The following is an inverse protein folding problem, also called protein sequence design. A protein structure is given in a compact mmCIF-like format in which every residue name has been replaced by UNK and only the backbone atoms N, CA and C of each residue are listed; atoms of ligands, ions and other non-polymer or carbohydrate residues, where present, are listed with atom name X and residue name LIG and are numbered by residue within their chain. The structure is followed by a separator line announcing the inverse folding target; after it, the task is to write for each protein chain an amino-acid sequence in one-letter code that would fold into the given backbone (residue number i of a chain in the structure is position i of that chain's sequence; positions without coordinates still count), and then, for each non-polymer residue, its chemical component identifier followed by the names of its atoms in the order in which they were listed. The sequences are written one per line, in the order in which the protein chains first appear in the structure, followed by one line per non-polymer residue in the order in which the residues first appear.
data_IF_301244291494
#
_entry.id   IF_301244291494
#
_cell.length_a   1.000
_cell.length_b   1.000
_cell.length_c   1.000
_cell.angle_alpha   90.00
_cell.angle_beta   90.00
_cell.angle_gamma   90.00
#
_symmetry.space_group_name_H-M   'P 1'
#
loop_
_entity.id
_entity.type
_entity.pdbx_description
1 polymer ?
#
# COMPACT_ATOMS: atom_id res chain seq x y z
N UNK A 1 5.51 -12.96 -11.74
CA UNK A 1 5.33 -11.72 -12.51
C UNK A 1 4.00 -11.30 -12.35
N UNK A 2 2.80 -12.28 -12.45
CA UNK A 2 1.21 -12.10 -12.27
C UNK A 2 1.23 -11.34 -11.12
N UNK A 3 1.79 -11.89 -9.80
CA UNK A 3 1.49 -11.47 -8.42
C UNK A 3 1.72 -9.98 -8.64
N UNK A 4 2.55 -9.47 -9.26
CA UNK A 4 2.87 -7.85 -8.75
C UNK A 4 1.59 -6.94 -9.89
N UNK A 5 1.22 -7.58 -11.01
CA UNK A 5 0.18 -6.78 -11.56
C UNK A 5 -0.98 -7.24 -10.65
N UNK A 6 -1.73 -8.62 -10.02
CA UNK A 6 -2.48 -7.88 -8.94
C UNK A 6 -2.48 -7.05 -8.12
N UNK A 7 -1.55 -6.07 -7.93
CA UNK A 7 -1.50 -5.07 -7.14
C UNK A 7 -2.28 -4.03 -8.15
N UNK A 8 -2.80 -3.98 -9.42
CA UNK A 8 -3.48 -2.86 -10.27
C UNK A 8 -5.12 -3.51 -10.28
N UNK A 9 -5.55 -3.96 -9.48
CA UNK A 9 -6.99 -4.95 -9.14
C UNK A 9 -7.80 -3.36 -8.86
N UNK A 10 -7.34 -2.85 -7.98
CA UNK A 10 -7.90 -1.38 -7.40
C UNK A 10 -7.02 -0.05 -7.96
N UNK A 11 -7.19 0.04 -9.59
CA UNK A 11 -6.42 0.76 -10.35
C UNK A 11 -7.19 2.15 -9.98
N UNK A 12 -8.77 2.15 -10.38
CA UNK A 12 -9.38 2.98 -10.25
C UNK A 12 -9.03 4.24 -8.90
N UNK A 13 -8.57 3.79 -8.24
CA UNK A 13 -8.21 4.65 -7.19
C UNK A 13 -7.35 5.72 -7.43
N UNK A 14 -6.66 5.67 -8.38
CA UNK A 14 -5.32 5.71 -9.01
C UNK A 14 -6.33 7.22 -10.04
N UNK A 15 -7.12 6.41 -10.78
CA UNK A 15 -8.04 7.33 -12.18
C UNK A 15 -8.72 8.29 -10.99
N UNK A 16 -9.05 8.61 -9.91
CA UNK A 16 -10.11 9.10 -9.16
C UNK A 16 -8.81 10.03 -8.48
N UNK A 17 -7.35 9.79 -8.62
CA UNK A 17 -6.37 10.58 -7.58
C UNK A 17 -6.29 11.29 -8.58
N UNK A 18 -5.46 11.16 -9.91
CA UNK A 18 -5.55 12.01 -10.69
C UNK A 18 -6.32 13.08 -11.57
N UNK A 19 -7.51 12.80 -11.05
CA UNK A 19 -8.97 14.43 -10.87
C UNK A 19 -8.75 15.14 -9.89
N UNK A 20 -7.66 14.35 -8.79
CA UNK A 20 -7.62 15.37 -7.10
C UNK A 20 -6.75 17.13 -7.58
N UNK A 21 -7.64 18.03 -7.19
CA UNK A 21 -6.80 19.41 -7.05
C UNK A 21 -5.91 19.47 -6.25
N UNK A 22 -6.06 18.89 -4.98
CA UNK A 22 -4.79 18.87 -4.35
C UNK A 22 -4.08 17.92 -3.77
N UNK A 23 -2.90 18.12 -3.73
CA UNK A 23 -1.49 17.23 -3.49
C UNK A 23 -1.76 15.81 -2.21
N UNK A 24 -2.49 16.78 -1.54
CA UNK A 24 -2.87 16.07 0.00
C UNK A 24 -4.22 15.11 -0.22
N UNK A 25 -5.26 15.76 -1.04
CA UNK A 25 -6.22 14.58 -1.25
C UNK A 25 -5.74 13.40 -2.12
N UNK A 26 -5.03 14.03 -3.03
CA UNK A 26 -4.46 13.20 -3.94
C UNK A 26 -3.30 12.06 -3.40
N UNK A 27 -2.69 12.87 -2.27
CA UNK A 27 -2.21 11.26 -1.30
C UNK A 27 -3.00 10.30 -0.65
N UNK A 28 -4.20 10.86 -0.26
CA UNK A 28 -5.02 9.62 0.45
C UNK A 28 -5.80 8.61 -0.53
N UNK A 29 -5.92 8.82 -1.78
CA UNK A 29 -6.01 7.57 -2.92
C UNK A 29 -4.61 6.76 -3.53
N UNK A 30 -3.50 7.54 -3.30
CA UNK A 30 -2.41 6.93 -2.95
C UNK A 30 -2.20 5.49 -2.13
N UNK A 31 -2.52 6.33 -1.09
CA UNK A 31 -1.97 5.87 0.12
C UNK A 31 -3.06 4.56 0.26
N UNK A 32 -4.27 4.87 -0.03
CA UNK A 32 -5.89 3.91 -0.62
C UNK A 32 -5.08 2.96 -1.40
N UNK A 33 -4.58 2.71 -2.63
CA UNK A 33 -4.07 2.51 -3.51
C UNK A 33 -2.99 0.98 -2.65
N UNK A 34 -2.24 1.77 -2.68
CA UNK A 34 -0.87 1.12 -1.75
C UNK A 34 -1.72 0.38 -0.54
N UNK A 35 -2.79 0.37 0.29
CA UNK A 35 -3.57 -0.41 1.41
C UNK A 35 -4.10 -1.51 0.42
N UNK A 36 -4.67 -1.16 -1.15
CA UNK A 36 -5.75 -2.21 -1.60
C UNK A 36 -4.69 -3.46 -1.57
N UNK A 37 -3.71 -3.15 -2.48
CA UNK A 37 -2.55 -3.71 -2.98
C UNK A 37 -2.44 -5.51 -2.30
N UNK A 38 -2.80 -5.36 -0.89
CA UNK A 38 -2.40 -6.09 0.32
C UNK A 38 -3.79 -7.24 0.20
N UNK A 39 -5.02 -6.52 -0.12
CA UNK A 39 -6.26 -7.17 0.24
C UNK A 39 -6.03 -8.39 -0.45
N UNK A 40 -5.64 -8.47 -1.60
CA UNK A 40 -5.38 -9.99 -2.43
C UNK A 40 -4.74 -11.05 -1.98
N UNK A 41 -3.89 -10.80 -0.60
CA UNK A 41 -3.04 -11.85 0.07
C UNK A 41 -4.35 -12.83 1.34
N UNK A 42 -5.29 -11.95 1.25
CA UNK A 42 -5.86 -13.06 2.64
C UNK A 42 -5.92 -14.20 2.03
N UNK A 43 -6.46 -14.59 1.22
CA UNK A 43 -6.31 -15.97 1.16
C UNK A 43 -5.50 -16.51 -0.10
N UNK A 44 -4.30 -16.20 -0.18
CA UNK A 44 -3.42 -16.49 -1.49
C UNK A 44 -2.37 -16.92 -0.22
N UNK A 45 -2.22 -18.06 0.17
CA UNK A 45 -1.43 -18.51 1.18
C UNK A 45 -0.22 -19.45 0.38
N UNK A 46 -0.36 -19.90 -0.92
CA UNK A 46 0.71 -20.51 -1.85
C UNK A 46 1.83 -19.83 -2.43
N UNK A 47 2.87 -19.98 -2.33
CA UNK A 47 3.80 -19.67 -3.08
C UNK A 47 3.71 -19.65 -4.61
N UNK A 48 4.03 -18.63 -5.51
CA UNK A 48 3.63 -18.25 -6.58
C UNK A 48 5.10 -19.33 -7.41
N UNK A 49 4.80 -19.32 -8.68
CA UNK A 49 6.26 -19.53 -9.39
C UNK A 49 7.27 -18.54 -9.18
N UNK A 50 8.53 -19.42 -9.08
CA UNK A 50 9.88 -18.26 -9.33
C UNK A 50 10.12 -17.82 -11.15
N UNK A 51 9.80 -17.05 -11.29
CA UNK A 51 10.20 -16.75 -13.00
C UNK A 51 11.30 -17.49 -13.03
N UNK A 52 11.70 -17.35 -14.58
CA UNK A 52 12.34 -17.82 -15.46
C UNK A 52 13.14 -16.37 -15.59
N UNK A 53 14.62 -16.74 -15.35
CA UNK A 53 15.56 -15.15 -15.94
C UNK A 53 15.19 -14.66 -17.39
N UNK A 54 14.55 -13.03 -17.55
CA UNK A 54 14.28 -12.98 -19.05
C UNK A 54 12.64 -13.45 -18.94
N UNK A 55 11.93 -14.17 -18.28
CA UNK A 55 10.75 -14.65 -18.61
C UNK A 55 9.71 -13.37 -18.19
N UNK A 56 8.93 -12.67 -19.33
CA UNK A 56 7.74 -11.93 -19.08
C UNK A 56 6.66 -11.94 -18.72
N UNK A 57 5.78 -11.10 -18.15
CA UNK A 57 4.31 -11.18 -18.13
C UNK A 57 3.75 -9.74 -18.76
N UNK A 58 2.54 -9.71 -19.43
CA UNK A 58 1.72 -8.56 -20.17
C UNK A 58 0.36 -8.78 -19.66
N UNK A 59 0.05 -7.51 -19.18
CA UNK A 59 -1.39 -7.53 -18.73
C UNK A 59 -2.05 -6.13 -19.71
N UNK A 60 -2.48 -6.37 -21.25
CA UNK A 60 -3.33 -5.27 -21.74
C UNK A 60 -4.82 -5.46 -21.29
N UNK A 61 -5.26 -4.02 -20.50
CA UNK A 61 -6.63 -3.82 -20.53
C UNK A 61 -6.94 -2.34 -20.49
N UNK A 62 -5.98 -1.70 -21.87
CA UNK A 62 -6.12 -0.34 -22.71
C UNK A 62 -7.37 0.04 -22.69
N UNK A 63 -8.66 -1.19 -23.43
CA UNK A 63 -9.47 -1.25 -24.12
C UNK A 63 -10.74 -0.83 -22.81
N UNK A 64 -10.37 -1.80 -22.28
CA UNK A 64 -11.40 -1.88 -20.87
C UNK A 64 -11.59 -0.87 -19.54
N UNK A 65 -9.97 -0.59 -19.03
CA UNK A 65 -10.11 -0.18 -17.95
C UNK A 65 -8.99 1.24 -18.38
N UNK A 66 -8.38 1.12 -19.42
CA UNK A 66 -7.26 2.25 -19.86
C UNK A 66 -5.84 2.03 -19.31
N UNK A 67 -5.40 1.05 -18.97
CA UNK A 67 -3.79 0.93 -18.53
C UNK A 67 -3.36 -0.59 -19.51
N UNK A 68 -2.06 -0.68 -19.46
CA UNK A 68 -1.36 -1.91 -20.02
C UNK A 68 -0.58 -1.92 -18.10
N UNK A 69 0.05 -2.95 -18.33
CA UNK A 69 1.09 -3.73 -17.46
C UNK A 69 2.23 -4.56 -17.72
N UNK A 70 3.28 -4.34 -18.05
CA UNK A 70 4.61 -5.53 -18.38
C UNK A 70 5.46 -5.24 -17.26
N UNK A 71 5.91 -6.88 -16.87
CA UNK A 71 6.48 -7.41 -15.91
C UNK A 71 7.43 -8.33 -16.27
N UNK A 72 8.58 -7.91 -16.31
CA UNK A 72 10.10 -8.88 -16.63
C UNK A 72 11.19 -9.28 -15.53
N UNK A 73 11.04 -10.62 -15.52
CA UNK A 73 11.95 -11.42 -14.17
C UNK A 73 13.66 -10.48 -14.58
N UNK A 74 14.20 -9.47 -14.60
CA UNK A 74 15.52 -9.09 -14.46
C UNK A 74 16.57 -9.59 -13.84
N UNK A 75 16.61 -10.02 -12.57
CA UNK A 75 17.61 -11.01 -11.95
C UNK A 75 17.09 -12.71 -11.16
N UNK A 76 18.04 -13.75 -11.16
CA UNK A 76 17.59 -14.70 -10.68
C UNK A 76 18.38 -15.08 -9.29
N UNK A 77 19.74 -14.50 -9.13
CA UNK A 77 20.20 -14.87 -7.90
C UNK A 77 20.65 -13.09 -7.51
N UNK A 78 20.38 -12.00 -6.67
CA UNK A 78 19.05 -12.14 -6.15
C UNK A 78 18.11 -12.12 -6.68
N UNK A 79 16.82 -12.78 -6.95
CA UNK A 79 15.58 -13.02 -7.62
C UNK A 79 15.28 -11.42 -7.43
N UNK A 80 14.74 -10.71 -8.95
CA UNK A 80 14.21 -9.50 -9.08
C UNK A 80 13.57 -9.18 -10.07
N UNK A 81 12.36 -8.64 -10.06
CA UNK A 81 11.74 -8.30 -11.00
C UNK A 81 11.33 -6.68 -11.79
N UNK A 82 11.25 -6.25 -12.42
CA UNK A 82 11.02 -4.84 -13.17
C UNK A 82 9.54 -5.48 -13.87
N UNK A 83 8.95 -4.04 -13.19
CA UNK A 83 7.07 -3.31 -13.39
C UNK A 83 7.14 -2.83 -13.94
N UNK A 84 6.51 -2.09 -14.84
CA UNK A 84 5.98 -0.91 -15.61
C UNK A 84 4.65 -0.96 -16.04
N UNK A 85 3.77 0.23 -15.64
CA UNK A 85 2.57 0.42 -15.90
C UNK A 85 2.10 1.41 -16.58
N UNK A 86 1.59 1.99 -17.77
CA UNK A 86 1.35 3.27 -18.58
C UNK A 86 -0.35 2.87 -18.24
N UNK A 87 -1.13 4.01 -17.79
CA UNK A 87 -2.18 4.13 -18.45
C UNK A 87 -2.69 5.62 -18.97
N UNK A 88 -3.62 5.52 -20.07
CA UNK A 88 -4.42 6.83 -20.48
C UNK A 88 -5.25 7.60 -19.79
N UNK A 89 -5.26 7.09 -19.40
CA UNK A 89 -5.29 8.60 -17.67
C UNK A 89 -5.13 9.03 -17.29
N UNK A 90 -3.74 9.52 -17.91
CA UNK A 90 -2.95 10.28 -16.93
C UNK A 90 -1.89 10.16 -15.64
N UNK A 91 -1.70 8.83 -15.91
CA UNK A 91 -0.57 7.86 -14.64
C UNK A 91 0.19 7.06 -15.07
N UNK A 92 1.47 6.89 -14.90
CA UNK A 92 2.36 5.94 -14.64
C UNK A 92 3.05 5.50 -13.43
N UNK A 93 3.21 4.31 -13.38
CA UNK A 93 3.87 3.07 -12.10
C UNK A 93 4.80 2.61 -12.55
N UNK A 94 5.64 2.49 -11.39
CA UNK A 94 6.96 1.26 -12.03
C UNK A 94 7.52 1.36 -10.83
N UNK A 95 8.24 -0.02 -11.01
CA UNK A 95 9.06 -0.66 -9.59
C UNK A 95 9.89 -1.49 -10.32
N UNK A 96 10.97 -1.60 -9.32
CA UNK A 96 12.04 -2.75 -9.42
C UNK A 96 11.70 -3.72 -7.83
N UNK A 97 11.70 -4.76 -7.77
CA UNK A 97 10.96 -5.72 -6.53
C UNK A 97 12.02 -6.78 -6.26
N UNK A 98 12.83 -7.06 -5.08
CA UNK A 98 13.52 -8.26 -4.88
C UNK A 98 12.81 -8.68 -3.51
N UNK A 99 12.46 -10.15 -3.27
CA UNK A 99 12.03 -10.54 -2.22
C UNK A 99 13.24 -11.38 -1.58
N UNK A 100 12.40 -10.71 -0.47
CA UNK A 100 13.92 -11.49 0.45
C UNK A 100 12.70 -12.25 1.78
N UNK A 101 13.72 -12.98 2.33
CA UNK A 101 12.66 -14.14 3.17
C UNK A 101 13.64 -14.82 4.42
N UNK A 102 12.71 -14.71 5.34
CA UNK A 102 13.57 -15.40 6.68
C UNK A 102 12.27 -15.91 7.05
N UNK A 103 12.89 -17.72 7.74
CA UNK A 103 12.11 -18.47 8.41
C UNK A 103 12.45 -18.32 9.90
N UNK A 104 11.25 -18.12 10.95
CA UNK A 104 11.75 -18.25 12.05
C UNK A 104 10.60 -19.07 13.14
N UNK A 105 10.97 -20.45 12.21
CA UNK A 105 10.52 -21.70 13.08
C UNK A 105 8.92 -21.59 12.64
N UNK A 106 8.07 -20.76 13.63
CA UNK A 106 6.57 -21.20 13.23
C UNK A 106 6.01 -20.37 11.89
N UNK A 107 6.60 -18.95 11.15
CA UNK A 107 6.32 -18.46 10.48
C UNK A 107 7.36 -17.79 9.77
N UNK A 108 7.06 -17.80 8.09
CA UNK A 108 8.15 -16.77 7.26
C UNK A 108 7.48 -15.75 6.68
N UNK A 109 8.58 -14.79 7.45
CA UNK A 109 8.65 -13.41 7.01
C UNK A 109 8.98 -12.74 5.64
N UNK A 110 8.08 -12.65 4.61
CA UNK A 110 8.53 -11.91 2.88
C UNK A 110 8.72 -10.12 3.30
N UNK A 111 9.93 -10.20 2.75
CA UNK A 111 10.36 -8.55 2.60
C UNK A 111 10.56 -8.18 1.58
N UNK A 112 9.45 -7.53 0.58
CA UNK A 112 9.64 -7.17 -1.07
C UNK A 112 10.64 -5.80 -0.45
N UNK A 113 11.12 -6.09 -1.08
CA UNK A 113 12.66 -4.53 -1.46
C UNK A 113 12.64 -4.04 -2.66
N UNK A 114 13.04 -2.64 -2.45
CA UNK A 114 13.02 -1.85 -3.58
C UNK A 114 11.38 -1.10 -3.35
N UNK A 115 11.42 0.27 -4.49
CA UNK A 115 10.37 1.39 -4.07
C UNK A 115 9.41 1.24 -5.23
N UNK A 116 8.37 1.25 -4.93
CA UNK A 116 7.29 1.87 -5.79
C UNK A 116 7.61 3.23 -6.20
N UNK A 117 6.97 3.54 -7.71
CA UNK A 117 6.99 5.22 -8.06
C UNK A 117 5.78 5.11 -9.11
N UNK A 118 5.40 6.09 -8.73
CA UNK A 118 3.94 6.84 -8.97
C UNK A 118 4.04 8.15 -9.90
N UNK A 119 3.58 8.13 -11.00
CA UNK A 119 3.68 9.86 -11.10
C UNK A 119 2.42 10.11 -12.00
N UNK A 120 1.75 11.67 -11.89
CA UNK A 120 0.79 12.00 -12.15
C UNK A 120 1.04 13.16 -13.38
N UNK A 121 0.85 12.46 -14.34
CA UNK A 121 1.58 13.63 -15.80
C UNK A 121 0.55 14.80 -16.19
N UNK A 122 -0.25 15.64 -15.14
CA UNK A 122 -0.66 16.91 -15.37
C UNK A 122 -0.46 17.43 -14.12
N UNK A 123 -0.44 16.71 -12.84
CA UNK A 123 0.05 17.48 -11.83
C UNK A 123 1.93 17.59 -11.69
N UNK A 124 2.30 16.49 -12.40
CA UNK A 124 4.14 16.27 -12.20
C UNK A 124 4.37 15.51 -10.75
N UNK A 125 3.32 15.57 -9.84
CA UNK A 125 3.56 14.69 -8.87
C UNK A 125 4.04 13.54 -8.76
N UNK A 126 5.00 13.27 -8.32
CA UNK A 126 5.53 11.91 -8.04
C UNK A 126 5.91 11.16 -6.90
N UNK A 127 5.07 10.38 -6.55
CA UNK A 127 5.18 9.22 -5.28
C UNK A 127 5.87 8.31 -5.39
N UNK A 128 6.43 8.39 -4.38
CA UNK A 128 7.78 7.37 -3.90
C UNK A 128 7.15 6.22 -2.60
N UNK A 129 7.07 5.23 -2.80
CA UNK A 129 6.92 4.03 -1.17
C UNK A 129 7.48 3.38 -1.30
N UNK A 130 7.48 2.24 -0.42
CA UNK A 130 7.62 0.66 -0.43
C UNK A 130 6.65 -0.06 0.72
N UNK A 131 7.13 -1.20 0.25
CA UNK A 131 5.73 -2.12 0.87
C UNK A 131 6.19 -2.88 2.51
N UNK A 132 5.24 -3.13 2.95
CA UNK A 132 5.59 -3.54 4.26
C UNK A 132 5.68 -5.07 4.21
N UNK A 133 6.16 -6.02 5.45
CA UNK A 133 6.45 -7.18 5.45
C UNK A 133 5.31 -7.93 6.03
N UNK A 134 5.36 -9.11 4.64
CA UNK A 134 4.04 -10.51 4.99
C UNK A 134 4.95 -11.15 5.77
N UNK A 135 3.71 -11.58 6.58
CA UNK A 135 4.21 -12.73 7.56
C UNK A 135 3.32 -14.09 7.08
N UNK A 136 3.46 -15.13 6.97
CA UNK A 136 2.92 -16.43 6.61
C UNK A 136 2.90 -17.34 8.15
N UNK A 137 2.17 -17.27 9.13
CA UNK A 137 2.00 -17.94 9.83
C UNK A 137 1.44 -19.65 9.68
N UNK A 138 1.90 -20.25 11.12
CA UNK A 138 1.56 -21.75 10.54
C UNK A 138 2.32 -22.42 10.04
N UNK A 139 3.96 -21.98 9.44
CA UNK A 139 4.34 -22.62 8.65
C UNK A 139 4.87 -24.03 8.73
N UNK A 140 4.77 -24.92 9.60
CA UNK A 140 4.45 -25.96 9.91
C UNK A 140 3.34 -27.12 10.96
N UNK A 141 2.80 -26.23 11.81
CA UNK A 141 1.82 -27.05 12.27
C UNK A 141 0.46 -25.87 12.39
N UNK A 142 -0.96 -25.98 11.76
CA UNK A 142 -1.91 -25.38 12.08
C UNK A 142 -2.46 -24.36 10.87
N UNK A 143 -3.69 -24.36 10.64
CA UNK A 143 -4.25 -23.83 9.35
C UNK A 143 -3.01 -22.24 9.04
N UNK A 144 -2.69 -22.09 8.11
CA UNK A 144 -2.11 -20.94 7.44
C UNK A 144 -2.52 -19.99 7.17
N UNK A 145 -1.95 -18.67 7.57
CA UNK A 145 -3.06 -17.43 7.14
C UNK A 145 -1.53 -16.57 7.43
N UNK A 146 -2.16 -14.68 6.83
CA UNK A 146 -1.37 -14.20 6.22
C UNK A 146 -1.67 -13.01 6.87
N UNK A 147 -0.49 -11.96 7.56
CA UNK A 147 -0.65 -10.82 8.19
C UNK A 147 -0.13 -9.58 7.51
N UNK A 148 -0.28 -8.61 7.21
CA UNK A 148 0.94 -7.49 7.06
C UNK A 148 0.98 -6.82 8.09
N UNK A 149 2.04 -6.02 8.22
CA UNK A 149 2.58 -5.44 9.53
C UNK A 149 3.68 -4.53 8.65
N UNK A 150 3.97 -3.13 9.67
CA UNK A 150 5.34 -2.46 9.72
C UNK A 150 4.38 -1.09 9.03
N UNK A 151 5.39 -0.55 8.85
CA UNK A 151 4.98 1.21 8.72
C UNK A 151 5.66 1.27 6.98
N UNK A 152 4.55 2.06 6.31
CA UNK A 152 4.92 3.04 4.96
C UNK A 152 5.12 4.14 4.73
N UNK A 153 6.01 4.89 4.44
CA UNK A 153 5.97 6.47 4.47
C UNK A 153 6.17 6.71 3.14
N UNK A 154 4.72 7.03 2.36
CA UNK A 154 4.68 7.64 0.62
C UNK A 154 4.76 8.98 1.12
N UNK A 155 6.16 9.43 0.01
CA UNK A 155 6.29 10.56 -0.36
C UNK A 155 6.01 11.45 -1.57
N UNK A 156 5.72 12.66 -1.80
CA UNK A 156 5.62 13.08 -2.81
C UNK A 156 7.15 13.86 -3.05
N UNK A 157 7.57 13.54 -3.61
CA UNK A 157 8.33 14.21 -4.20
C UNK A 157 8.70 15.71 -4.82
N UNK A 158 7.61 15.56 -5.27
CA UNK A 158 7.72 17.09 -5.85
C UNK A 158 7.03 18.10 -4.90
N UNK A 159 5.65 17.94 -4.17
CA UNK A 159 5.40 18.95 -3.04
C UNK A 159 6.02 18.57 -1.98
N UNK A 160 6.69 17.47 -1.51
CA UNK A 160 7.27 16.80 -0.34
C UNK A 160 6.11 16.47 1.22
N UNK A 161 4.59 16.87 0.53
CA UNK A 161 3.83 16.12 1.30
C UNK A 161 4.04 14.22 1.18
N UNK A 162 3.46 14.34 2.48
CA UNK A 162 3.74 12.52 3.24
C UNK A 162 2.76 12.09 3.33
N UNK A 163 2.54 10.85 3.37
CA UNK A 163 1.59 9.49 4.09
C UNK A 163 2.07 8.81 4.76
N UNK A 164 2.39 8.65 5.95
CA UNK A 164 2.84 7.77 7.72
C UNK A 164 1.79 6.87 7.79
N UNK A 165 1.58 5.67 6.98
CA UNK A 165 0.22 3.97 7.50
C UNK A 165 1.35 3.46 8.27
N UNK A 166 0.24 2.74 8.98
CA UNK A 166 1.08 1.97 9.91
C UNK A 166 0.05 0.84 9.80
N UNK A 167 0.39 -0.47 9.64
CA UNK A 167 -0.01 -1.50 9.88
C UNK A 167 0.39 -2.26 11.29
N UNK A 168 -1.22 -2.50 11.80
CA UNK A 168 -1.08 -2.65 13.17
C UNK A 168 -0.72 -4.41 13.21
N UNK A 169 0.36 -4.85 13.35
CA UNK A 169 0.74 -6.69 13.47
C UNK A 169 -0.65 -7.43 14.77
N UNK A 170 -0.95 -8.13 13.98
CA UNK A 170 -2.04 -9.21 15.12
C UNK A 170 -1.31 -9.46 16.17
N UNK A 171 -2.28 -9.46 17.61
CA UNK A 171 -1.76 -9.77 18.88
C UNK A 171 -2.82 -10.14 19.57
N UNK A 172 -2.65 -11.35 19.90
CA UNK A 172 -3.56 -12.15 20.68
C UNK A 172 -4.15 -11.44 21.90
N UNK A 173 -3.51 -10.50 22.65
CA UNK A 173 -3.81 -9.68 23.49
C UNK A 173 -3.87 -8.05 23.45
N UNK A 174 -4.30 -7.69 21.76
CA UNK A 174 -4.50 -6.11 21.44
C UNK A 174 -6.20 -6.42 21.33
N UNK A 175 -6.81 -5.59 21.89
CA UNK A 175 -8.15 -5.12 21.68
C UNK A 175 -8.69 -4.46 20.04
N UNK A 176 -7.46 -4.17 19.46
CA UNK A 176 -7.83 -3.70 18.37
C UNK A 176 -8.66 -4.25 16.91
N UNK A 177 -8.88 -3.85 16.05
CA UNK A 177 -9.32 -4.52 15.26
C UNK A 177 -7.71 -5.49 14.34
N UNK A 178 -8.47 -6.67 14.02
CA UNK A 178 -7.25 -7.63 13.58
C UNK A 178 -6.77 -6.52 12.03
N UNK A 179 -5.83 -6.64 11.16
CA UNK A 179 -5.68 -5.89 10.40
C UNK A 179 -5.61 -4.91 10.25
N UNK A 180 -5.72 -4.08 11.29
CA UNK A 180 -6.09 -2.62 11.35
C UNK A 180 -4.79 -1.83 10.83
N UNK A 181 -5.27 -1.04 9.79
CA UNK A 181 -4.39 0.35 9.19
C UNK A 181 -4.67 1.21 9.70
N UNK A 182 -4.10 2.48 9.77
CA UNK A 182 -4.26 3.73 10.37
C UNK A 182 -2.94 4.74 9.97
N UNK A 183 -3.24 5.98 9.52
CA UNK A 183 -2.34 6.75 9.07
C UNK A 183 -2.96 8.20 9.40
N UNK A 184 -1.59 9.20 8.50
CA UNK A 184 -2.27 10.59 8.62
C UNK A 184 -1.10 11.05 7.45
N UNK A 185 -1.69 11.92 6.70
CA UNK A 185 -1.14 12.65 5.61
C UNK A 185 -0.97 13.98 6.24
N UNK A 186 0.02 14.36 5.88
CA UNK A 186 0.68 15.47 6.29
C UNK A 186 1.22 16.80 5.04
N UNK A 187 1.07 17.80 4.69
CA UNK A 187 1.95 18.69 3.80
C UNK A 187 3.67 18.96 3.86
N UNK A 188 4.31 19.46 3.26
CA UNK A 188 5.67 19.81 3.58
C UNK A 188 6.19 20.22 4.57
N UNK A 189 5.57 21.10 5.43
CA UNK A 189 5.59 21.88 6.76
C UNK A 189 4.91 21.17 7.87
N UNK A 190 4.77 19.60 7.35
CA UNK A 190 4.20 18.95 8.85
C UNK A 190 2.51 18.88 9.30
N UNK A 191 1.77 20.04 8.44
CA UNK A 191 0.33 19.96 9.52
C UNK A 191 -0.10 18.89 8.22
N UNK A 192 -0.55 18.53 9.23
CA UNK A 192 -1.67 17.31 9.11
C UNK A 192 -3.05 17.76 8.65
N UNK A 193 -3.33 17.42 7.47
CA UNK A 193 -4.54 17.27 6.56
C UNK A 193 -5.64 16.66 6.90
N UNK A 194 -5.09 15.02 6.53
CA UNK A 194 -6.26 13.92 6.96
C UNK A 194 -5.45 12.82 7.70
N UNK A 195 -6.22 12.33 8.41
CA UNK A 195 -6.77 10.85 9.17
C UNK A 195 -6.83 9.51 8.23
N UNK A 196 -6.33 8.99 8.09
CA UNK A 196 -6.17 7.49 7.12
C UNK A 196 -6.80 6.12 8.34
N UNK A 197 -7.84 5.61 8.02
CA UNK A 197 -8.20 4.76 9.01
C UNK A 197 -8.80 3.63 8.17
N UNK A 198 -8.73 1.98 8.51
CA UNK A 198 -9.23 1.03 7.91
C UNK A 198 -8.67 -0.52 8.08
N UNK A 199 -8.85 -1.30 6.90
CA UNK A 199 -8.21 -2.63 7.27
C UNK A 199 -7.60 -2.66 6.26
N UNK A 200 -6.48 -3.90 5.88
CA UNK A 200 -5.65 -3.77 4.88
C UNK A 200 -6.35 -4.78 3.75
N UNK A 201 -7.36 -5.35 4.02
CA UNK A 201 -8.05 -6.67 3.88
C UNK A 201 -9.64 -6.06 3.66
N UNK A 202 -9.93 -5.20 4.01
CA UNK A 202 -11.97 -4.89 3.40
C UNK A 202 -11.61 -3.23 2.92
N UNK A 203 -11.30 -2.37 3.64
CA UNK A 203 -11.40 -1.12 3.58
C UNK A 203 -10.71 -0.03 3.78
N UNK A 204 -10.64 0.91 2.88
CA UNK A 204 -9.78 2.26 3.57
C UNK A 204 -10.49 3.32 3.36
N UNK A 205 -10.89 4.17 4.72
CA UNK A 205 -11.49 5.70 4.84
C UNK A 205 -10.59 6.59 4.80
N UNK A 206 -10.73 7.82 4.43
CA UNK A 206 -10.22 9.00 5.02
C UNK A 206 -11.21 10.17 5.81
N UNK A 207 -10.41 10.97 6.51
CA UNK A 207 -10.92 11.62 7.29
C UNK A 207 -10.40 13.05 7.40
N UNK A 208 -11.00 13.99 7.03
CA UNK A 208 -10.43 15.66 6.80
C UNK A 208 -10.25 16.72 8.27
N UNK A 209 -8.98 16.84 8.96
CA UNK A 209 -8.52 16.97 9.91
C UNK A 209 -8.92 18.75 9.72
N UNK A 210 -9.57 18.95 11.21
CA UNK A 210 -10.60 20.48 11.44
C UNK A 210 -9.39 21.09 11.83
N UNK A 211 -9.11 20.57 13.24
CA UNK A 211 -8.13 21.29 14.38
C UNK A 211 -7.30 20.08 14.45
N UNK A 212 -6.44 20.68 15.04
CA UNK A 212 -5.44 19.75 15.65
C UNK A 212 -4.80 20.21 17.36
N UNK A 213 -5.16 18.82 18.32
CA UNK A 213 -4.78 19.77 19.39
C UNK A 213 -3.69 18.16 20.33
N UNK A 214 -2.26 19.07 20.74
CA UNK A 214 -1.83 18.16 21.47
C UNK A 214 -2.45 17.69 22.72
N UNK A 215 -2.35 16.23 22.76
CA UNK A 215 -3.24 15.29 24.08
C UNK A 215 -2.39 15.33 25.07
N UNK A 216 -2.36 14.99 26.40
CA UNK A 216 -1.42 14.83 27.79
C UNK A 216 -0.39 13.53 27.25
N UNK A 217 0.27 13.42 27.93
CA UNK A 217 0.81 12.61 28.14
C UNK A 217 0.95 11.59 27.92
N UNK A 218 1.06 10.28 27.35
CA UNK A 218 0.98 9.08 27.53
C UNK A 218 2.02 8.41 28.48
N UNK A 219 1.45 7.37 29.20
CA UNK A 219 2.71 6.47 29.95
C UNK A 219 3.86 5.88 29.51
N UNK A 220 3.94 6.01 28.03
CA UNK A 220 5.24 5.89 27.33
C UNK A 220 5.89 7.32 26.98
N UNK A 221 5.55 8.54 27.19
CA UNK A 221 6.36 9.17 27.35
C UNK A 221 5.91 10.27 26.24
N UNK A 222 5.30 9.83 24.90
CA UNK A 222 5.09 10.87 23.42
C UNK A 222 3.62 11.27 23.82
N UNK A 223 3.43 12.44 23.20
CA UNK A 223 2.82 13.57 22.96
C UNK A 223 1.62 12.95 22.22
N UNK A 224 0.33 12.38 22.46
CA UNK A 224 -0.54 12.16 21.47
C UNK A 224 -1.14 13.29 20.90
N UNK A 225 -1.22 13.65 19.56
CA UNK A 225 -1.78 14.61 19.06
C UNK A 225 -3.27 13.94 19.03
N UNK A 226 -4.49 14.56 18.99
CA UNK A 226 -5.48 14.28 18.75
C UNK A 226 -6.19 15.38 17.60
N UNK A 227 -6.64 14.59 16.90
CA UNK A 227 -7.41 15.25 15.66
C UNK A 227 -8.92 15.28 15.52
N UNK A 228 -9.46 16.52 15.71
CA UNK A 228 -10.70 16.96 15.19
C UNK A 228 -11.00 16.74 14.04
N UNK A 229 -11.86 15.67 13.10
CA UNK A 229 -12.00 15.74 12.00
C UNK A 229 -13.22 15.75 11.57
N UNK A 230 -13.92 15.87 10.11
CA UNK A 230 -14.93 15.59 9.61
C UNK A 230 -15.49 14.17 10.00
N UNK A 231 -16.79 13.93 9.08
CA UNK A 231 -17.00 12.77 9.04
C UNK A 231 -16.42 12.01 7.88
N UNK A 232 -16.09 10.32 8.20
CA UNK A 232 -14.91 9.66 7.72
C UNK A 232 -15.90 9.65 6.08
N UNK A 233 -14.54 9.72 4.98
CA UNK A 233 -15.11 9.11 3.46
C UNK A 233 -14.75 7.77 2.89
N UNK A 234 -15.23 6.93 2.69
CA UNK A 234 -14.80 5.54 2.58
C UNK A 234 -14.12 6.34 0.80
N UNK A 235 -12.70 5.72 0.64
CA UNK A 235 -11.82 5.39 -0.51
C UNK A 235 -11.97 4.29 -1.10
N UNK A 236 -11.75 3.62 -0.19
CA UNK A 236 -11.73 1.78 -1.00
C UNK A 236 -12.76 1.23 -0.51
N UNK A 237 -13.08 -0.20 -0.66
CA UNK A 237 -13.80 -1.44 -0.31
C UNK A 237 -13.65 -2.17 -1.29
N UNK A 238 -13.22 -3.94 -0.65
CA UNK A 238 -12.83 -4.89 -1.22
C UNK A 238 -14.15 -5.20 -2.06
N UNK A 239 -13.60 -5.65 -3.81
CA UNK A 239 -14.64 -6.71 -4.05
C UNK A 239 -15.58 -8.03 -3.42
N UNK A 240 -16.94 -8.24 -3.68
CA UNK A 240 -16.61 -9.61 -2.95
C UNK A 240 -16.45 -10.03 -3.99
N UNK A 241 -16.38 -11.42 -3.27
CA UNK A 241 -15.53 -12.78 -3.87
C UNK A 241 -16.83 -13.33 -5.06
N UNK A 242 -16.33 -13.72 -6.21
CA UNK A 242 -17.50 -14.34 -6.89
C UNK A 242 -18.28 -15.53 -6.14
#
# INVERSE_FOLDING_TARGET
LQRLTEDLEYHELLDKAVKCESSTEQMCFVAAFSVSSYSTTVHRTAKPFNPLLGETYELDRLEEFGFRSLCEQVSHHPPAAAHHVYSKRGWTLWQEITIASKFRGKYLSIMPLGAIHLEFHSSGNHYVWRKVTSTVHNIIVGKLWIDQSGEIEIVNHKSKDKCQLKFTPYSYFSRDVPRKVTGVVSDADGKAHYVMSGTWDEKMECSKIVQSSHGSTSTEGKQKTVYQTLSPKVLWRKYPLP
#
